data_IF_979701611639
#
_entry.id   IF_979701611639
#
_cell.length_a   1.000
_cell.length_b   1.000
_cell.length_c   1.000
_cell.angle_alpha   90.00
_cell.angle_beta   90.00
_cell.angle_gamma   90.00
#
_symmetry.space_group_name_H-M   'P 1'
#
loop_
_entity.id
_entity.type
_entity.pdbx_description
1 polymer ?
#
# COMPACT_ATOMS: atom_id res chain seq x y z
N UNK A 1 16.23 5.56 8.83
CA UNK A 1 16.26 4.10 9.59
C UNK A 1 15.17 3.29 9.94
N UNK A 2 15.25 1.96 9.67
CA UNK A 2 14.00 1.35 9.48
C UNK A 2 13.80 0.42 10.87
N UNK A 3 13.01 1.10 11.84
CA UNK A 3 12.70 0.28 13.42
C UNK A 3 11.87 -0.94 13.36
N UNK A 4 12.46 -1.42 14.09
CA UNK A 4 11.24 -3.08 14.04
C UNK A 4 9.54 -2.41 14.69
N UNK A 5 9.01 -2.94 13.41
CA UNK A 5 7.36 -2.38 14.19
C UNK A 5 6.88 -2.97 15.27
N UNK A 6 8.20 -4.10 15.53
CA UNK A 6 7.22 -5.02 16.97
C UNK A 6 8.10 -4.93 18.64
N UNK A 7 9.19 -4.27 18.63
CA UNK A 7 9.86 -3.79 19.40
C UNK A 7 10.72 -2.63 19.66
N UNK A 8 10.36 -1.74 18.60
CA UNK A 8 10.44 -0.18 18.84
C UNK A 8 11.63 0.09 18.50
N UNK A 9 12.93 -0.66 19.33
CA UNK A 9 14.48 -0.97 19.64
C UNK A 9 15.04 -1.29 19.47
N UNK A 10 14.85 -1.91 18.06
CA UNK A 10 15.77 -2.50 17.37
C UNK A 10 15.93 -2.22 15.83
N UNK A 11 17.18 -2.50 14.90
CA UNK A 11 17.36 -1.86 13.75
C UNK A 11 17.05 -3.12 12.73
N UNK A 12 16.44 -3.06 12.09
CA UNK A 12 16.12 -4.06 10.91
C UNK A 12 17.31 -4.62 10.27
N UNK A 13 17.28 -5.40 9.77
CA UNK A 13 18.48 -6.13 8.80
C UNK A 13 17.87 -6.61 7.81
N UNK A 14 18.22 -6.14 6.17
CA UNK A 14 18.05 -6.56 4.70
C UNK A 14 18.09 -7.81 4.20
N UNK A 15 17.27 -8.94 4.22
CA UNK A 15 17.54 -9.84 3.00
C UNK A 15 17.33 -8.97 1.85
N UNK A 16 17.79 -9.60 0.67
CA UNK A 16 17.59 -9.25 -0.46
C UNK A 16 16.91 -10.35 -1.11
N UNK A 17 15.80 -10.66 -0.80
CA UNK A 17 14.83 -11.86 -2.25
C UNK A 17 14.63 -11.16 -3.67
N UNK A 18 14.57 -11.82 -4.18
CA UNK A 18 14.21 -11.14 -6.27
C UNK A 18 12.79 -10.15 -5.86
N UNK A 19 13.42 -9.08 -5.86
CA UNK A 19 12.32 -7.72 -6.30
C UNK A 19 11.37 -7.19 -4.82
N UNK A 20 11.56 -7.63 -3.56
CA UNK A 20 10.95 -7.77 -2.23
C UNK A 20 12.47 -7.31 -1.43
N UNK A 21 12.23 -6.42 -0.59
CA UNK A 21 13.22 -6.08 0.56
C UNK A 21 12.66 -6.92 1.48
N UNK A 22 13.05 -7.93 2.15
CA UNK A 22 12.90 -8.70 3.23
C UNK A 22 13.74 -8.20 4.70
N UNK A 23 12.85 -7.62 5.50
CA UNK A 23 13.92 -7.08 6.91
C UNK A 23 13.38 -7.71 8.15
N UNK A 24 14.55 -7.82 8.90
CA UNK A 24 13.77 -8.72 9.93
C UNK A 24 14.47 -8.36 11.22
N UNK A 25 14.26 -8.59 12.47
CA UNK A 25 14.55 -7.85 13.58
C UNK A 25 15.45 -8.91 14.38
N UNK A 26 16.81 -9.16 14.71
CA UNK A 26 17.90 -9.55 15.58
C UNK A 26 17.16 -9.27 16.81
N UNK A 27 16.29 -8.92 17.43
CA UNK A 27 16.20 -8.97 18.84
C UNK A 27 14.83 -9.65 19.10
N UNK A 28 14.11 -9.49 18.30
CA UNK A 28 12.71 -10.17 18.62
C UNK A 28 12.57 -11.22 17.36
N UNK A 29 13.39 -11.46 16.58
CA UNK A 29 12.99 -12.10 15.60
C UNK A 29 11.98 -11.97 14.35
N UNK A 30 11.08 -11.06 14.30
CA UNK A 30 10.37 -10.96 13.32
C UNK A 30 10.41 -10.58 12.04
N UNK A 31 9.83 -11.06 11.09
CA UNK A 31 10.18 -10.47 9.88
C UNK A 31 9.32 -9.87 9.25
N UNK A 32 9.68 -9.02 8.30
CA UNK A 32 8.28 -7.62 7.25
C UNK A 32 8.66 -7.55 6.25
N UNK A 33 7.94 -7.17 5.56
CA UNK A 33 8.17 -6.88 4.04
C UNK A 33 8.44 -5.12 4.06
N UNK A 34 9.71 -4.70 3.30
CA UNK A 34 9.29 -3.31 3.17
C UNK A 34 9.20 -3.13 1.46
N UNK A 35 7.86 -2.16 1.68
CA UNK A 35 7.25 -1.45 0.65
C UNK A 35 7.65 0.27 0.03
N UNK A 36 8.77 0.34 1.00
CA UNK A 36 8.88 1.94 0.99
C UNK A 36 8.90 2.52 -0.66
N UNK A 37 10.32 1.76 -1.26
CA UNK A 37 10.70 1.75 -2.62
C UNK A 37 9.27 1.60 -3.62
N UNK A 38 8.44 0.95 -3.46
CA UNK A 38 7.35 0.67 -3.82
C UNK A 38 5.87 1.19 -3.76
N UNK A 39 6.22 2.17 -2.44
CA UNK A 39 5.22 3.32 -2.39
C UNK A 39 4.52 4.22 -3.16
N UNK A 40 5.85 4.95 -3.71
CA UNK A 40 4.82 6.01 -5.02
C UNK A 40 4.70 5.20 -6.07
N UNK A 41 4.48 3.94 -6.48
CA UNK A 41 4.02 3.29 -7.82
C UNK A 41 2.41 2.44 -6.97
N UNK A 42 2.16 2.02 -5.97
CA UNK A 42 1.30 1.98 -4.69
C UNK A 42 0.46 2.83 -4.74
N UNK A 43 1.08 4.29 -4.36
CA UNK A 43 -0.24 5.59 -4.48
C UNK A 43 -0.63 5.63 -5.74
N UNK A 44 0.13 5.71 -6.93
CA UNK A 44 -0.38 6.21 -8.31
C UNK A 44 -1.55 5.40 -8.50
N UNK A 45 -1.29 3.91 -8.09
CA UNK A 45 -2.25 3.06 -8.89
C UNK A 45 -3.29 3.30 -8.07
N UNK A 46 -3.37 3.28 -6.66
CA UNK A 46 -4.84 3.71 -5.68
C UNK A 46 -5.57 4.74 -6.26
N UNK A 47 -5.01 5.90 -6.14
CA UNK A 47 -5.24 6.91 -7.30
C UNK A 47 -5.94 6.47 -8.47
N UNK A 48 -5.21 6.13 -9.51
CA UNK A 48 -6.26 5.26 -10.35
C UNK A 48 -6.76 4.63 -10.50
N UNK A 49 -7.67 4.32 -9.54
CA UNK A 49 -8.64 3.14 -9.05
C UNK A 49 -9.47 3.63 -8.22
N UNK A 50 -9.45 4.70 -7.39
CA UNK A 50 -10.16 5.91 -7.19
C UNK A 50 -10.88 6.46 -8.09
N UNK A 51 -10.11 7.30 -8.85
CA UNK A 51 -10.69 8.08 -9.53
C UNK A 51 -11.74 7.43 -11.17
N UNK A 52 -11.44 5.85 -11.50
CA UNK A 52 -12.35 4.89 -11.88
C UNK A 52 -13.69 4.73 -11.13
N UNK A 53 -13.57 4.62 -9.82
CA UNK A 53 -14.85 4.06 -8.94
C UNK A 53 -15.32 5.70 -8.78
N UNK A 54 -15.26 6.49 -8.27
CA UNK A 54 -15.50 7.57 -8.72
C UNK A 54 -16.30 8.27 -9.75
N UNK A 55 -15.87 8.05 -10.86
CA UNK A 55 -16.37 7.99 -12.08
C UNK A 55 -17.48 7.30 -12.61
N UNK A 56 -17.36 6.02 -12.05
CA UNK A 56 -18.59 4.69 -12.25
C UNK A 56 -19.99 5.46 -11.46
N UNK A 57 -19.67 5.63 -10.28
CA UNK A 57 -20.58 6.26 -9.36
C UNK A 57 -21.14 7.53 -9.64
N UNK A 58 -20.60 8.29 -10.74
CA UNK A 58 -21.21 9.38 -10.96
C UNK A 58 -22.13 9.18 -12.09
N UNK A 59 -21.23 8.24 -12.95
CA UNK A 59 -22.88 7.70 -14.00
C UNK A 59 -24.04 6.94 -13.82
N UNK A 60 -23.76 5.81 -12.79
CA UNK A 60 -24.73 5.41 -12.29
C UNK A 60 -25.25 6.63 -11.11
N UNK A 61 -25.49 7.47 -10.92
CA UNK A 61 -26.01 8.38 -10.00
C UNK A 61 -26.98 8.99 -11.38
N UNK A 62 -26.14 9.33 -12.57
CA UNK A 62 -26.75 10.22 -13.53
C UNK A 62 -27.90 9.02 -13.84
N UNK A 63 -28.06 8.01 -14.48
CA UNK A 63 -28.71 6.86 -15.06
C UNK A 63 -29.68 6.72 -14.05
N UNK A 64 -29.86 6.81 -12.92
CA UNK A 64 -30.71 6.52 -11.89
C UNK A 64 -31.90 7.95 -11.99
N UNK A 65 -31.04 9.22 -12.20
CA UNK A 65 -31.87 10.30 -12.29
C UNK A 65 -32.63 10.75 -13.64
N UNK A 66 -32.02 9.86 -14.31
CA UNK A 66 -32.79 10.19 -15.60
C UNK A 66 -34.19 8.80 -15.90
N UNK A 67 -33.93 7.67 -15.19
CA UNK A 67 -35.48 6.81 -14.73
C UNK A 67 -35.88 7.66 -14.32
N UNK A 68 -35.78 8.95 -13.52
CA UNK A 68 -36.72 9.34 -12.06
C UNK A 68 -37.87 10.37 -12.91
N UNK A 69 -36.86 11.13 -14.21
CA UNK A 69 -37.69 12.27 -14.71
C UNK A 69 -38.46 11.59 -15.48
#
# INVERSE_FOLDING_TARGET
MNTCPSCDSAVAQEQPPRGVRLEHCHACGVAWLDFSQHRPHLYVQLEKQIARWEARCHQELRDLNVRRA
#
